data_IF_786004371054
#
_entry.id   IF_786004371054
#
_cell.length_a   1.000
_cell.length_b   1.000
_cell.length_c   1.000
_cell.angle_alpha   90.00
_cell.angle_beta   90.00
_cell.angle_gamma   90.00
#
_symmetry.space_group_name_H-M   'P 1'
#
loop_
_entity.id
_entity.type
_entity.pdbx_description
1 polymer ?
#
# COMPACT_ATOMS: atom_id res chain seq x y z
N UNK A 1 -18.04 16.58 2.44
CA UNK A 1 -18.81 17.58 1.20
C UNK A 1 -18.55 17.75 0.24
N UNK A 2 -16.82 18.21 0.06
CA UNK A 2 -16.28 19.26 -0.81
C UNK A 2 -15.57 18.38 -2.07
N UNK A 3 -15.90 16.90 -1.51
CA UNK A 3 -14.52 15.73 -3.08
C UNK A 3 -15.36 16.54 -4.31
N UNK A 4 -14.31 16.89 -5.17
CA UNK A 4 -14.69 16.56 -6.61
C UNK A 4 -14.24 15.90 -7.17
N UNK A 5 -14.57 15.49 -8.54
CA UNK A 5 -15.07 14.22 -9.01
C UNK A 5 -14.02 13.41 -9.23
N UNK A 6 -12.62 13.58 -9.12
CA UNK A 6 -11.26 12.71 -8.80
C UNK A 6 -10.74 12.44 -7.82
N UNK A 7 -10.86 13.02 -6.75
CA UNK A 7 -11.23 12.32 -5.20
C UNK A 7 -12.26 11.89 -4.68
N UNK A 8 -13.50 11.76 -5.02
CA UNK A 8 -14.71 11.08 -4.87
C UNK A 8 -13.96 9.60 -5.66
N UNK A 9 -14.09 9.29 -6.92
CA UNK A 9 -13.77 8.43 -7.69
C UNK A 9 -12.61 7.41 -7.24
N UNK A 10 -11.56 8.46 -6.57
CA UNK A 10 -10.13 7.75 -5.65
C UNK A 10 -10.56 6.98 -4.64
N UNK A 11 -11.94 7.84 -3.82
CA UNK A 11 -12.05 7.71 -2.22
C UNK A 11 -12.66 5.69 -2.77
N UNK A 12 -13.78 6.19 -3.82
CA UNK A 12 -14.42 5.06 -3.97
C UNK A 12 -14.03 3.37 -4.65
N UNK A 13 -12.54 4.20 -5.35
CA UNK A 13 -11.49 2.41 -5.86
C UNK A 13 -11.15 2.20 -4.49
N UNK A 14 -10.83 3.38 -3.98
CA UNK A 14 -9.94 2.47 -2.91
C UNK A 14 -10.98 1.65 -1.84
N UNK A 15 -12.26 2.26 -1.13
CA UNK A 15 -13.15 1.47 -0.18
C UNK A 15 -13.79 -0.08 -0.94
N UNK A 16 -13.45 0.17 -2.39
CA UNK A 16 -13.91 -0.91 -3.55
C UNK A 16 -12.87 -1.93 -3.52
N UNK A 17 -11.92 -1.56 -3.39
CA UNK A 17 -10.45 -2.20 -3.34
C UNK A 17 -10.12 -2.95 -1.99
N UNK A 18 -10.38 -2.53 -0.75
CA UNK A 18 -10.44 -2.64 0.41
C UNK A 18 -11.36 -3.58 0.77
N UNK A 19 -12.73 -4.03 0.36
CA UNK A 19 -13.91 -4.76 -0.14
C UNK A 19 -14.00 -6.26 -0.42
N UNK A 20 -12.60 -5.85 -1.68
CA UNK A 20 -12.36 -7.35 -2.53
C UNK A 20 -11.14 -7.63 -2.44
N UNK A 21 -10.25 -7.02 -1.14
CA UNK A 21 -9.14 -7.53 -0.71
C UNK A 21 -9.22 -9.02 -0.12
N UNK A 22 -7.97 -10.04 -0.49
CA UNK A 22 -8.26 -11.24 -0.09
C UNK A 22 -8.53 -11.70 1.21
N UNK A 23 -7.97 -10.62 2.26
CA UNK A 23 -7.92 -10.93 3.86
C UNK A 23 -9.52 -10.40 4.09
N UNK A 24 -10.13 -10.35 2.74
CA UNK A 24 -11.59 -9.69 3.37
C UNK A 24 -12.67 -10.96 3.51
N UNK A 25 -13.55 -10.95 4.20
CA UNK A 25 -14.63 -12.59 3.83
C UNK A 25 -15.70 -11.09 3.56
N UNK A 26 -16.00 -10.38 3.88
CA UNK A 26 -17.46 -9.75 4.02
C UNK A 26 -17.19 -8.10 4.47
N UNK A 27 -18.16 -7.68 3.64
CA UNK A 27 -18.26 -5.92 4.34
C UNK A 27 -19.90 -5.14 4.40
N UNK A 28 -19.39 -4.58 5.95
CA UNK A 28 -20.72 -3.60 6.00
C UNK A 28 -20.17 -2.28 5.74
N UNK A 29 -20.92 -1.68 4.97
CA UNK A 29 -20.99 -0.22 4.63
C UNK A 29 -21.72 0.36 5.31
N UNK A 30 -21.41 1.47 6.15
CA UNK A 30 -21.65 2.60 7.12
C UNK A 30 -22.02 3.57 6.29
N UNK A 31 -22.89 4.10 6.07
CA UNK A 31 -23.46 6.03 5.36
C UNK A 31 -24.03 6.33 6.43
N UNK A 32 -23.49 7.80 6.18
CA UNK A 32 -24.52 8.87 7.06
C UNK A 32 -25.95 9.25 6.26
N UNK A 33 -25.89 9.06 4.95
CA UNK A 33 -26.98 8.94 4.27
C UNK A 33 -27.22 10.68 3.29
N UNK A 34 -26.18 11.54 3.71
CA UNK A 34 -26.12 12.98 2.65
C UNK A 34 -24.88 12.98 2.20
N UNK A 35 -23.74 11.96 1.63
CA UNK A 35 -22.23 12.42 1.77
C UNK A 35 -22.21 11.97 0.35
N UNK A 36 -21.73 12.61 -0.47
CA UNK A 36 -20.78 12.84 -1.96
C UNK A 36 -20.50 11.49 -2.18
N UNK A 37 -20.05 10.64 -1.72
CA UNK A 37 -19.58 9.01 -1.43
C UNK A 37 -21.26 8.39 -1.53
N UNK A 38 -22.24 8.54 -2.15
CA UNK A 38 -23.41 8.38 -1.72
C UNK A 38 -24.14 6.03 -1.85
N UNK A 39 -24.28 5.94 -0.29
CA UNK A 39 -24.40 4.03 -0.52
C UNK A 39 -24.23 3.58 -1.93
N UNK A 40 -25.35 3.93 -2.50
CA UNK A 40 -25.63 2.98 -3.75
C UNK A 40 -24.13 3.42 -4.96
N UNK A 41 -23.37 3.95 -4.56
CA UNK A 41 -22.64 3.83 -5.93
C UNK A 41 -21.58 3.28 -4.92
N UNK A 42 -20.99 3.28 -3.47
CA UNK A 42 -20.14 2.74 -3.11
C UNK A 42 -20.33 0.94 -3.05
N UNK A 43 -21.48 0.96 -3.31
CA UNK A 43 -22.13 -0.79 -3.28
C UNK A 43 -21.75 -1.36 -4.77
N UNK A 44 -22.04 -0.22 -5.69
CA UNK A 44 -22.08 -0.75 -6.99
C UNK A 44 -20.78 -0.89 -7.56
N UNK A 45 -19.37 -0.04 -7.15
CA UNK A 45 -18.19 -0.41 -6.96
C UNK A 45 -17.66 -1.59 -6.43
N UNK A 46 -17.91 -1.78 -5.32
CA UNK A 46 -18.01 -2.97 -4.52
C UNK A 46 -18.00 -3.78 -5.80
N UNK A 47 -19.44 -4.32 -5.57
CA UNK A 47 -20.32 -5.45 -6.48
C UNK A 47 -19.51 -5.58 -8.19
N UNK A 48 -19.10 -4.59 -8.52
CA UNK A 48 -18.06 -4.58 -9.96
C UNK A 48 -16.90 -5.33 -9.51
N UNK A 49 -16.46 -5.41 -8.36
CA UNK A 49 -14.76 -5.99 -8.03
C UNK A 49 -15.21 -7.60 -7.25
N UNK A 50 -16.32 -8.09 -6.39
CA UNK A 50 -16.42 -9.19 -5.71
C UNK A 50 -18.06 -9.40 -5.68
N UNK A 51 -17.52 -10.39 -5.47
CA UNK A 51 -18.90 -11.29 -5.11
C UNK A 51 -18.91 -11.69 -3.55
N UNK A 52 -18.66 -11.40 -2.42
CA UNK A 52 -18.47 -11.15 -0.84
C UNK A 52 -19.50 -11.10 -0.20
N UNK A 53 -19.75 -11.71 0.78
CA UNK A 53 -21.17 -11.05 1.14
C UNK A 53 -20.89 -9.18 1.59
N UNK A 54 -21.86 -8.36 1.14
CA UNK A 54 -22.36 -7.23 1.44
C UNK A 54 -23.20 -6.88 1.99
N UNK A 55 -23.47 -5.53 3.36
CA UNK A 55 -24.69 -5.05 4.18
C UNK A 55 -24.25 -4.07 3.84
N UNK A 56 -25.61 -3.12 4.06
CA UNK A 56 -25.40 -1.87 3.96
C UNK A 56 -26.06 -0.89 5.52
N UNK A 57 -25.59 -0.29 5.95
CA UNK A 57 -26.39 0.51 6.99
C UNK A 57 -26.57 2.12 6.65
N UNK A 58 -28.00 2.59 6.81
CA UNK A 58 -27.70 4.19 6.84
C UNK A 58 -27.95 4.90 7.93
N UNK A 59 -27.79 5.52 8.69
CA UNK A 59 -27.87 6.29 9.94
C UNK A 59 -28.50 7.04 9.98
N UNK A 60 -29.00 8.01 9.24
CA UNK A 60 -29.84 8.66 9.12
C UNK A 60 -31.78 8.39 8.67
N UNK A 61 -31.64 6.52 8.00
CA UNK A 61 -32.61 5.97 8.25
C UNK A 61 -32.77 4.59 9.01
N UNK A 62 -31.59 4.27 9.53
CA UNK A 62 -31.41 3.46 10.74
C UNK A 62 -32.29 4.00 12.32
N UNK A 63 -32.40 5.21 12.14
CA UNK A 63 -33.17 6.09 13.28
C UNK A 63 -31.64 6.52 13.85
N UNK A 64 -30.60 6.44 13.94
CA UNK A 64 -29.63 7.24 14.26
C UNK A 64 -28.27 6.53 15.14
N UNK A 65 -27.49 6.79 15.32
CA UNK A 65 -25.87 6.44 15.54
C UNK A 65 -26.19 5.03 16.23
N UNK A 66 -26.38 5.17 17.54
CA UNK A 66 -27.03 3.77 18.18
C UNK A 66 -27.54 2.42 17.49
N UNK A 67 -28.61 2.82 16.73
CA UNK A 67 -29.11 1.78 15.91
C UNK A 67 -28.45 1.48 15.01
N UNK A 68 -27.55 1.83 13.85
CA UNK A 68 -26.69 1.46 12.70
C UNK A 68 -25.96 0.76 13.51
N UNK A 69 -25.31 0.84 14.44
CA UNK A 69 -23.99 0.26 15.37
C UNK A 69 -24.53 -0.91 16.00
N UNK A 70 -25.78 -0.90 16.00
CA UNK A 70 -26.31 -2.16 16.65
C UNK A 70 -26.29 -3.21 15.19
N UNK A 71 -26.83 -2.63 14.09
CA UNK A 71 -27.38 -3.45 12.74
C UNK A 71 -26.45 -3.84 12.56
N UNK A 72 -24.96 -2.69 12.52
CA UNK A 72 -23.92 -3.07 11.33
C UNK A 72 -23.34 -4.09 12.68
N UNK A 73 -22.84 -4.41 14.06
CA UNK A 73 -22.60 -5.78 14.97
C UNK A 73 -23.28 -6.67 14.53
N UNK A 74 -24.37 -6.82 14.40
CA UNK A 74 -25.16 -8.52 13.83
C UNK A 74 -24.82 -8.55 12.62
N UNK A 75 -24.25 -7.84 11.97
CA UNK A 75 -24.20 -8.23 10.32
C UNK A 75 -23.20 -8.30 10.27
N UNK A 76 -21.73 -7.97 11.01
CA UNK A 76 -20.48 -8.45 11.04
C UNK A 76 -20.38 -9.75 12.28
N UNK A 77 -21.21 -9.99 13.13
CA UNK A 77 -21.14 -11.13 13.50
C UNK A 77 -21.81 -12.43 12.97
N UNK A 78 -22.46 -12.39 12.22
CA UNK A 78 -23.19 -13.35 10.84
C UNK A 78 -21.88 -13.47 10.17
N UNK A 79 -21.17 -12.68 9.69
CA UNK A 79 -20.01 -12.73 8.66
C UNK A 79 -19.11 -13.65 9.31
N UNK A 80 -18.77 -13.01 10.42
CA UNK A 80 -17.23 -13.71 10.91
C UNK A 80 -18.13 -15.56 11.60
N UNK A 81 -19.52 -15.63 11.90
CA UNK A 81 -19.67 -16.79 12.11
C UNK A 81 -19.19 -17.80 10.64
N UNK A 82 -19.96 -17.53 9.93
CA UNK A 82 -19.53 -17.72 8.19
C UNK A 82 -18.04 -17.63 7.80
N UNK A 83 -17.99 -17.09 8.31
CA UNK A 83 -15.91 -17.15 7.82
C UNK A 83 -15.42 -17.76 8.45
N UNK A 84 -15.74 -18.25 10.11
CA UNK A 84 -15.34 -19.31 11.10
C UNK A 84 -15.85 -20.61 10.49
N UNK A 85 -16.03 -20.85 9.49
CA UNK A 85 -16.94 -22.45 9.13
C UNK A 85 -15.86 -23.11 8.03
N UNK A 86 -15.15 -21.58 7.66
CA UNK A 86 -14.42 -21.79 6.15
C UNK A 86 -13.01 -22.98 6.73
N UNK A 87 -12.67 -23.82 5.51
CA UNK A 87 -11.41 -24.66 5.78
C UNK A 87 -10.53 -24.18 5.29
N UNK A 88 -9.08 -24.48 5.99
CA UNK A 88 -7.70 -23.71 4.84
C UNK A 88 -7.59 -24.62 3.89
N UNK A 89 -7.37 -24.27 2.82
CA UNK A 89 -6.97 -24.99 1.46
C UNK A 89 -5.62 -24.65 1.39
N UNK A 90 -4.77 -25.39 0.40
CA UNK A 90 -3.44 -25.26 0.09
C UNK A 90 -3.77 -23.96 -1.20
N UNK A 91 -2.60 -23.51 -1.59
CA UNK A 91 -2.80 -22.22 -1.94
C UNK A 91 -1.57 -21.96 -2.56
N UNK A 92 -1.31 -21.55 -4.09
CA UNK A 92 0.50 -21.36 -4.35
C UNK A 92 0.67 -19.98 -4.07
N UNK A 93 2.09 -19.88 -3.94
CA UNK A 93 2.61 -18.66 -3.93
C UNK A 93 2.07 -17.53 -4.89
N UNK A 94 2.29 -18.16 -6.44
CA UNK A 94 2.07 -17.35 -7.62
C UNK A 94 0.57 -16.54 -7.58
N UNK A 95 -0.46 -16.90 -6.38
CA UNK A 95 -1.59 -16.01 -6.03
C UNK A 95 -0.97 -14.99 -5.02
N UNK A 96 -0.11 -15.32 -4.71
CA UNK A 96 0.15 -14.15 -3.57
C UNK A 96 0.46 -13.19 -4.10
N UNK A 97 0.15 -11.80 -3.67
CA UNK A 97 0.70 -10.13 -3.79
C UNK A 97 1.21 -9.25 -2.63
N UNK A 98 2.05 -9.33 -2.55
CA UNK A 98 3.28 -8.39 -1.26
C UNK A 98 3.41 -7.47 -1.74
N UNK A 99 3.11 -6.43 -0.87
CA UNK A 99 3.15 -4.42 -0.52
C UNK A 99 4.76 -4.51 -0.13
N UNK A 100 5.26 -3.52 -0.62
CA UNK A 100 6.96 -3.61 0.21
C UNK A 100 6.67 -1.70 -0.13
N UNK A 101 7.48 -1.70 1.51
CA UNK A 101 7.12 -0.22 1.90
C UNK A 101 8.94 0.36 2.85
N UNK A 102 9.07 1.39 2.92
CA UNK A 102 9.35 2.21 3.79
C UNK A 102 9.47 3.05 4.64
N UNK A 103 9.71 3.60 5.84
CA UNK A 103 9.66 4.58 6.58
C UNK A 103 10.38 4.57 7.92
N UNK A 104 10.88 5.85 8.43
CA UNK A 104 12.10 6.29 9.26
C UNK A 104 12.92 5.47 8.95
N UNK A 105 13.42 5.82 7.40
CA UNK A 105 14.76 5.56 7.18
C UNK A 105 15.99 5.97 7.20
N UNK A 106 16.92 5.23 7.98
CA UNK A 106 18.44 5.93 8.33
C UNK A 106 19.53 4.92 7.08
N UNK A 107 20.65 4.80 7.37
CA UNK A 107 21.75 3.96 6.06
C UNK A 107 21.60 2.89 6.02
N UNK A 108 20.83 2.24 7.01
CA UNK A 108 20.78 0.61 7.66
C UNK A 108 19.68 0.17 6.76
N UNK A 109 18.83 0.82 6.15
CA UNK A 109 17.53 0.76 5.72
C UNK A 109 18.13 0.63 4.19
N UNK A 110 19.27 1.37 3.93
CA UNK A 110 19.24 0.87 2.26
C UNK A 110 20.20 0.17 2.18
N UNK A 111 21.36 -0.25 3.02
CA UNK A 111 22.61 -1.38 3.46
C UNK A 111 22.11 -2.87 3.35
N UNK A 112 21.15 -2.69 4.73
CA UNK A 112 20.59 -4.19 4.76
C UNK A 112 19.10 -4.42 4.57
N UNK A 113 17.94 -3.58 5.32
CA UNK A 113 16.61 -3.78 5.34
C UNK A 113 16.26 -3.91 3.85
N UNK A 114 16.63 -2.97 2.79
CA UNK A 114 15.75 -2.83 1.83
C UNK A 114 16.58 -3.98 1.14
N UNK A 115 17.52 -4.49 0.85
CA UNK A 115 18.40 -5.61 -0.10
C UNK A 115 17.71 -6.57 0.26
N UNK A 116 17.32 -7.04 2.09
CA UNK A 116 16.73 -8.02 2.38
C UNK A 116 15.43 -7.94 1.23
N UNK A 117 14.82 -7.00 1.55
CA UNK A 117 12.72 -6.88 1.11
C UNK A 117 13.02 -7.28 -0.32
N UNK A 118 14.19 -6.92 -1.08
CA UNK A 118 14.48 -7.15 -2.44
C UNK A 118 14.44 -8.75 -2.48
N UNK A 119 15.72 -9.08 -2.05
CA UNK A 119 15.88 -10.56 -2.13
C UNK A 119 14.26 -11.29 -1.62
N UNK A 120 13.45 -10.78 -0.90
CA UNK A 120 12.34 -11.59 -0.74
C UNK A 120 11.42 -10.97 -2.04
N UNK A 121 11.10 -10.03 -2.56
CA UNK A 121 10.59 -9.57 -3.55
C UNK A 121 10.92 -10.57 -4.96
N UNK A 122 12.38 -10.70 -5.15
CA UNK A 122 12.77 -11.43 -6.40
C UNK A 122 12.13 -13.20 -6.31
N UNK A 123 12.66 -13.93 -4.89
CA UNK A 123 11.71 -14.95 -4.88
C UNK A 123 10.27 -15.31 -4.93
N UNK A 124 9.87 -13.76 -4.56
CA UNK A 124 8.18 -14.01 -4.80
C UNK A 124 8.05 -14.24 -6.60
N UNK A 125 8.63 -13.48 -6.71
CA UNK A 125 8.55 -13.03 -8.37
C UNK A 125 8.69 -14.60 -9.24
N UNK A 126 10.16 -14.95 -8.75
CA UNK A 126 10.75 -16.11 -8.98
C UNK A 126 9.87 -17.82 -9.27
N UNK A 127 8.89 -17.60 -7.99
CA UNK A 127 7.87 -18.16 -7.36
C UNK A 127 6.32 -18.38 -8.27
N UNK A 128 6.24 -17.00 -9.11
CA UNK A 128 5.53 -16.65 -9.72
C UNK A 128 4.59 -15.87 -9.08
N UNK A 129 4.51 -15.55 -7.77
CA UNK A 129 3.69 -14.44 -7.46
C UNK A 129 3.90 -13.16 -7.76
N UNK A 130 3.14 -11.54 -6.88
CA UNK A 130 3.40 -10.40 -7.38
C UNK A 130 3.86 -9.40 -6.20
N UNK A 131 5.23 -8.67 -6.48
CA UNK A 131 5.90 -7.81 -6.06
C UNK A 131 5.32 -6.17 -5.95
N UNK A 132 4.60 -5.17 -5.27
CA UNK A 132 4.64 -4.25 -5.30
C UNK A 132 5.68 -3.22 -4.78
N UNK A 133 6.49 -2.91 -5.64
CA UNK A 133 7.09 -1.46 -5.19
C UNK A 133 6.70 0.13 -5.09
N UNK A 134 6.37 0.15 -4.06
CA UNK A 134 5.75 1.54 -3.75
C UNK A 134 6.59 2.84 -3.61
N UNK A 135 5.97 4.00 -2.85
CA UNK A 135 6.23 5.05 -2.84
C UNK A 135 7.04 5.61 -4.00
N UNK A 136 6.13 6.47 -4.95
CA UNK A 136 7.18 6.80 -5.93
C UNK A 136 8.37 8.23 -5.20
N UNK A 137 7.37 9.11 -4.54
CA UNK A 137 8.23 10.10 -4.08
C UNK A 137 10.17 9.74 -4.01
N UNK A 138 10.44 8.32 -3.51
CA UNK A 138 11.15 7.41 -3.06
C UNK A 138 12.44 7.16 -4.52
N UNK A 139 12.02 7.28 -5.46
CA UNK A 139 12.81 7.24 -6.37
C UNK A 139 13.38 8.21 -6.65
N UNK A 140 12.85 9.34 -7.33
CA UNK A 140 13.48 10.68 -7.54
C UNK A 140 14.86 10.86 -7.30
N UNK A 141 15.20 10.83 -8.62
CA UNK A 141 16.83 10.47 -8.77
C UNK A 141 17.67 9.19 -8.97
N UNK A 142 16.89 8.18 -8.58
CA UNK A 142 16.93 6.83 -9.37
C UNK A 142 16.07 6.27 -9.83
N UNK A 143 14.88 7.35 -10.76
CA UNK A 143 13.63 6.16 -11.45
C UNK A 143 14.38 6.11 -12.71
N UNK A 144 15.62 6.34 -13.39
CA UNK A 144 16.09 5.67 -14.46
C UNK A 144 16.53 4.30 -14.39
N UNK A 145 16.92 4.17 -12.90
CA UNK A 145 17.70 2.14 -12.49
C UNK A 145 16.30 1.16 -12.64
N UNK A 146 14.94 2.02 -12.60
CA UNK A 146 14.11 1.15 -12.19
C UNK A 146 13.84 1.08 -14.19
N UNK A 147 13.16 2.54 -14.39
CA UNK A 147 13.24 2.22 -15.96
C UNK A 147 13.83 1.53 -16.82
N UNK A 148 15.29 1.45 -16.62
CA UNK A 148 16.36 0.43 -17.41
C UNK A 148 15.96 -1.15 -17.26
N UNK A 149 15.03 -1.84 -16.32
CA UNK A 149 14.27 -3.01 -15.94
C UNK A 149 13.08 -3.28 -16.37
N UNK A 150 12.27 -1.91 -16.84
CA UNK A 150 11.36 -2.23 -17.24
C UNK A 150 10.85 -2.88 -18.77
N UNK A 151 10.05 -3.75 -18.52
CA UNK A 151 9.34 -5.22 -19.91
C UNK A 151 9.58 -4.90 -20.98
N UNK A 152 8.45 -3.28 -20.97
CA UNK A 152 8.40 -2.72 -21.98
C UNK A 152 8.42 -1.28 -22.32
N UNK A 153 8.37 -0.43 -23.52
CA UNK A 153 8.73 0.97 -23.77
C UNK A 153 7.61 1.93 -22.72
N UNK A 154 6.29 1.78 -22.50
CA UNK A 154 5.48 1.74 -22.12
C UNK A 154 5.61 1.93 -20.31
N UNK A 155 5.95 0.81 -19.95
CA UNK A 155 6.14 0.85 -18.45
C UNK A 155 7.41 1.83 -18.31
N UNK A 156 8.46 1.92 -19.42
CA UNK A 156 9.85 2.60 -19.01
C UNK A 156 9.53 4.25 -19.40
N UNK A 157 8.45 4.76 -19.79
CA UNK A 157 8.16 6.04 -20.09
C UNK A 157 6.88 6.28 -18.77
N UNK A 158 5.64 5.14 -18.23
CA UNK A 158 5.19 5.38 -16.94
C UNK A 158 6.17 5.67 -15.72
N UNK A 159 7.64 4.85 -15.33
CA UNK A 159 8.06 5.03 -14.23
C UNK A 159 8.45 6.89 -14.38
N UNK A 160 8.86 6.82 -15.52
CA UNK A 160 9.12 8.68 -15.62
C UNK A 160 7.99 9.90 -15.15
N UNK A 161 6.98 9.51 -15.73
CA UNK A 161 5.62 10.32 -15.90
C UNK A 161 5.24 10.33 -14.46
N UNK A 162 4.70 9.03 -13.63
CA UNK A 162 4.72 9.03 -12.24
C UNK A 162 5.50 10.04 -11.20
N UNK A 163 6.92 9.91 -12.00
CA UNK A 163 7.80 10.88 -10.73
C UNK A 163 7.97 12.42 -11.07
N UNK A 164 7.33 12.65 -12.82
CA UNK A 164 7.69 14.06 -12.77
C UNK A 164 6.51 14.28 -12.52
N UNK A 165 5.29 14.04 -12.92
CA UNK A 165 4.17 14.48 -12.25
C UNK A 165 3.97 14.73 -10.77
N UNK A 166 4.79 13.83 -9.79
CA UNK A 166 5.33 14.97 -8.66
C UNK A 166 5.59 15.60 -8.58
N UNK A 167 6.81 15.79 -9.06
CA UNK A 167 7.65 17.15 -9.08
C UNK A 167 6.81 18.56 -9.53
N UNK A 168 6.35 18.34 -10.52
CA UNK A 168 5.14 19.17 -11.41
C UNK A 168 4.32 19.35 -10.55
N UNK A 169 3.72 18.64 -9.77
CA UNK A 169 2.87 19.27 -8.95
C UNK A 169 3.33 19.70 -7.63
N UNK A 170 4.59 19.46 -7.20
CA UNK A 170 5.17 20.42 -6.02
C UNK A 170 5.41 21.83 -6.65
N UNK A 171 5.71 21.92 -7.27
CA UNK A 171 6.43 23.32 -8.68
C UNK A 171 5.26 24.17 -8.55
N UNK A 172 4.02 23.50 -9.35
CA UNK A 172 3.43 24.82 -8.92
C UNK A 172 2.80 25.27 -7.60
N UNK A 173 3.36 24.79 -6.25
CA UNK A 173 2.66 25.25 -5.37
C UNK A 173 4.34 26.04 -5.06
N UNK A 174 5.32 26.21 -5.30
CA UNK A 174 6.60 26.75 -5.41
C UNK A 174 7.58 26.02 -4.29
N UNK A 175 7.09 25.12 -4.13
CA UNK A 175 7.83 23.59 -3.53
C UNK A 175 8.95 23.22 -4.15
N UNK A 176 9.92 22.50 -3.66
CA UNK A 176 10.87 21.46 -4.17
C UNK A 176 10.95 20.17 -3.40
N UNK A 177 10.84 18.58 -4.15
CA UNK A 177 10.72 17.81 -3.38
C UNK A 177 12.37 17.81 -2.39
N UNK A 178 13.43 18.02 -3.00
CA UNK A 178 14.67 17.66 -2.14
C UNK A 178 14.79 19.04 -0.45
N UNK A 179 13.33 20.19 -0.67
CA UNK A 179 13.35 20.43 0.65
C UNK A 179 13.00 20.03 2.42
N UNK A 180 11.94 18.95 1.67
CA UNK A 180 11.54 18.23 2.28
C UNK A 180 11.59 16.40 2.60
N UNK A 181 12.26 16.22 1.70
CA UNK A 181 12.75 15.01 1.60
C UNK A 181 14.51 14.60 1.06
N UNK A 182 15.21 13.91 2.00
CA UNK A 182 14.79 13.17 3.48
C UNK A 182 14.45 14.24 4.69
N UNK A 183 13.83 13.54 5.14
CA UNK A 183 12.74 14.13 5.94
C UNK A 183 13.93 14.66 7.53
N UNK A 184 13.81 15.50 8.34
CA UNK A 184 14.87 16.29 9.90
C UNK A 184 14.94 14.08 10.16
N UNK A 185 14.45 13.76 10.33
CA UNK A 185 14.37 12.28 11.43
C UNK A 185 15.49 11.61 10.31
N UNK A 186 15.07 11.41 8.60
CA UNK A 186 16.25 10.50 8.06
C UNK A 186 17.77 11.25 7.99
N UNK A 187 17.69 12.78 7.99
CA UNK A 187 18.82 13.80 8.23
C UNK A 187 19.94 13.20 9.52
N UNK A 188 19.14 13.06 10.72
CA UNK A 188 19.48 13.13 12.21
C UNK A 188 20.12 11.15 11.82
N UNK A 189 19.21 10.81 11.32
CA UNK A 189 19.24 9.04 10.94
C UNK A 189 20.82 8.82 10.11
N UNK A 190 20.97 9.90 9.34
CA UNK A 190 22.35 9.34 8.84
C UNK A 190 22.23 9.88 7.26
N UNK A 191 21.11 9.98 6.58
CA UNK A 191 20.63 9.90 5.06
C UNK A 191 21.03 11.68 4.81
N UNK A 192 21.89 11.98 3.85
CA UNK A 192 22.53 13.48 3.20
C UNK A 192 21.47 13.87 2.20
N UNK A 193 20.98 12.90 1.21
CA UNK A 193 20.41 13.78 0.32
C UNK A 193 19.04 12.66 -0.35
N UNK A 194 18.62 13.54 -1.27
CA UNK A 194 17.49 12.66 -1.56
C UNK A 194 17.32 11.33 -2.93
N UNK A 195 18.70 11.69 -3.57
CA UNK A 195 19.44 10.33 -4.48
C UNK A 195 19.99 9.47 -3.19
N UNK A 196 20.67 9.32 -2.43
CA UNK A 196 21.16 8.47 -1.53
C UNK A 196 19.72 7.84 -1.14
N UNK A 197 18.38 8.55 -0.84
CA UNK A 197 17.85 7.69 -0.12
C UNK A 197 16.91 6.89 -1.15
N UNK A 198 16.85 7.23 -2.36
CA UNK A 198 16.25 7.09 -3.02
C UNK A 198 16.70 5.34 -3.91
N UNK A 199 18.29 5.56 -3.91
CA UNK A 199 18.93 4.48 -4.62
C UNK A 199 19.25 3.11 -3.59
N UNK A 200 19.00 4.14 -1.87
CA UNK A 200 18.42 2.59 -1.06
C UNK A 200 16.91 2.12 -1.22
N UNK A 201 16.32 3.32 -1.25
CA UNK A 201 15.03 2.46 -1.63
C UNK A 201 14.37 1.58 -2.59
N UNK A 202 14.73 2.09 -3.70
CA UNK A 202 14.58 1.28 -5.02
C UNK A 202 15.17 -0.20 -4.76
N UNK A 203 16.34 -0.42 -3.86
CA UNK A 203 16.52 -2.27 -3.41
C UNK A 203 15.17 -3.12 -3.00
N UNK A 204 14.31 -2.25 -2.34
CA UNK A 204 12.94 -2.91 -2.07
C UNK A 204 12.32 -3.81 -3.28
N UNK A 205 12.66 -3.19 -4.59
CA UNK A 205 12.12 -3.91 -5.82
C UNK A 205 13.07 -5.05 -6.30
N UNK A 206 14.17 -5.81 -5.36
CA UNK A 206 14.82 -6.51 -6.06
C UNK A 206 15.49 -6.17 -7.29
N UNK A 207 16.00 -7.19 -8.15
CA UNK A 207 16.30 -7.02 -9.40
C UNK A 207 15.60 -7.63 -10.83
N UNK A 208 14.57 -7.91 -10.31
CA UNK A 208 13.00 -8.60 -11.32
C UNK A 208 12.94 -7.27 -12.17
N UNK A 209 12.34 -7.88 -13.94
CA UNK A 209 11.85 -6.69 -14.42
C UNK A 209 10.82 -5.97 -14.05
N UNK A 210 10.79 -4.69 -13.97
CA UNK A 210 9.17 -4.01 -13.82
C UNK A 210 8.07 -4.38 -15.02
N UNK A 211 7.23 -4.53 -14.84
CA UNK A 211 6.38 -5.65 -15.30
C UNK A 211 5.08 -4.20 -15.64
N UNK A 212 4.99 -3.65 -14.44
CA UNK A 212 3.47 -2.62 -15.43
C UNK A 212 3.99 -1.82 -13.73
N UNK A 213 3.25 -0.50 -14.43
CA UNK A 213 3.06 0.64 -13.10
C UNK A 213 1.63 0.68 -13.43
N UNK A 214 1.08 1.02 -11.79
CA UNK A 214 -0.59 0.96 -11.24
C UNK A 214 -0.75 2.59 -10.95
N UNK A 215 -1.55 3.18 -11.02
CA UNK A 215 -2.31 4.20 -10.08
C UNK A 215 -2.36 3.82 -8.93
N UNK A 216 -3.05 5.15 -7.64
CA UNK A 216 -2.90 4.41 -6.30
C UNK A 216 -4.13 3.79 -6.07
N UNK A 217 -4.59 2.85 -5.70
CA UNK A 217 -4.99 1.95 -4.72
C UNK A 217 -6.30 1.31 -6.73
N UNK A 218 -5.81 0.84 -7.57
CA UNK A 218 -6.19 0.33 -8.54
C UNK A 218 -5.44 -0.93 -8.40
N UNK A 219 -6.59 -1.95 -8.79
CA UNK A 219 -6.27 -3.15 -8.73
C UNK A 219 -5.00 -4.00 -9.59
N UNK A 220 -4.21 -5.12 -8.71
CA UNK A 220 -3.39 -5.20 -9.33
C UNK A 220 -3.39 -6.62 -9.39
N UNK A 221 -3.41 -7.41 -10.61
CA UNK A 221 -3.46 -8.96 -10.30
C UNK A 221 -2.43 -9.41 -10.08
N UNK A 222 -2.78 -11.34 -9.56
CA UNK A 222 -1.75 -11.85 -9.64
C UNK A 222 -0.86 -12.42 -10.40
N UNK A 223 0.15 -12.99 -10.52
CA UNK A 223 1.21 -13.49 -11.43
C UNK A 223 1.83 -12.27 -12.80
N UNK A 224 1.99 -11.23 -11.70
CA UNK A 224 2.45 -10.20 -12.64
C UNK A 224 3.71 -9.98 -12.07
N UNK A 225 4.70 -10.19 -11.36
CA UNK A 225 6.06 -9.88 -11.01
C UNK A 225 6.39 -9.24 -10.38
N UNK A 226 7.19 -8.20 -10.51
CA UNK A 226 7.22 -7.00 -9.81
C UNK A 226 6.54 -6.20 -10.71
N UNK A 227 6.20 -5.13 -9.92
CA UNK A 227 5.31 -3.98 -10.62
C UNK A 227 5.49 -2.43 -9.49
N UNK A 228 5.34 -1.35 -9.68
CA UNK A 228 5.26 -0.78 -9.10
C UNK A 228 3.39 0.23 -8.85
N UNK A 229 3.49 0.38 -8.04
CA UNK A 229 2.03 1.40 -7.59
C UNK A 229 2.50 2.60 -7.34
N UNK A 230 2.17 3.95 -8.01
CA UNK A 230 1.83 4.91 -7.76
C UNK A 230 1.30 5.39 -6.12
N UNK A 231 2.32 5.22 -5.50
CA UNK A 231 2.01 5.72 -4.12
C UNK A 231 2.74 7.35 -3.46
N UNK A 232 2.54 7.89 -2.80
CA UNK A 232 2.59 9.15 -2.21
C UNK A 232 4.09 8.39 -0.95
N UNK A 233 5.09 9.62 0.00
CA UNK A 233 5.37 8.84 0.99
C UNK A 233 5.34 8.75 2.14
N UNK A 234 3.66 9.04 2.06
CA UNK A 234 3.36 9.13 3.31
C UNK A 234 2.99 7.48 4.00
N UNK A 235 3.43 6.60 5.16
CA UNK A 235 3.64 5.49 5.47
C UNK A 235 2.00 4.85 5.23
N UNK A 236 1.04 5.55 5.80
CA UNK A 236 -0.04 4.85 5.79
C UNK A 236 -1.20 4.86 4.65
N UNK A 237 -0.67 6.10 4.04
CA UNK A 237 -1.50 6.35 2.62
C UNK A 237 -0.84 5.53 1.73
N UNK A 238 0.58 5.05 1.75
CA UNK A 238 1.01 4.35 0.58
C UNK A 238 0.34 3.04 0.62
N UNK A 239 0.77 2.34 1.99
CA UNK A 239 0.10 0.63 2.78
C UNK A 239 -1.33 0.57 2.15
N UNK A 240 -2.10 1.99 2.91
CA UNK A 240 -3.18 1.87 1.74
C UNK A 240 -3.52 1.81 0.50
N UNK A 241 -3.01 2.30 -0.27
CA UNK A 241 -3.11 2.02 -1.42
C UNK A 241 -2.60 0.42 -2.36
N UNK A 242 -1.80 0.25 -1.57
CA UNK A 242 -1.41 -1.42 -2.10
C UNK A 242 -2.18 -2.25 -1.45
N UNK A 243 -2.37 -2.51 -0.06
CA UNK A 243 -3.65 -3.04 0.39
C UNK A 243 -5.07 -3.32 -0.46
N UNK A 244 -5.40 -1.69 -1.09
CA UNK A 244 -6.87 -1.77 -1.90
C UNK A 244 -6.31 -2.18 -3.00
N UNK A 245 -5.09 -1.96 -4.03
CA UNK A 245 -4.99 -2.68 -4.98
C UNK A 245 -4.62 -4.45 -4.60
N UNK A 246 -4.91 -4.84 -4.05
CA UNK A 246 -5.07 -6.49 -3.56
C UNK A 246 -3.60 -6.85 -2.85
N UNK A 247 -2.69 -6.62 -2.15
CA UNK A 247 -2.00 -6.69 -1.61
C UNK A 247 -2.38 -7.43 -0.43
N UNK A 248 -1.88 -8.96 0.09
CA UNK A 248 -2.38 -9.85 1.71
C UNK A 248 -1.52 -9.67 2.56
N UNK A 249 0.14 -8.85 1.84
CA UNK A 249 1.10 -9.05 3.28
C UNK A 249 1.27 -7.33 2.58
N UNK A 250 2.00 -7.00 3.73
CA UNK A 250 3.49 -5.44 3.33
C UNK A 250 4.48 -6.27 4.50
N UNK A 251 5.57 -5.83 3.51
CA UNK A 251 6.65 -5.90 4.30
C UNK A 251 7.62 -4.00 4.21
N UNK A 252 8.02 -3.58 5.65
CA UNK A 252 8.33 -2.70 5.66
C UNK A 252 9.18 -2.79 6.41
N UNK A 253 10.74 -1.90 5.94
CA UNK A 253 11.66 -1.59 6.20
C UNK A 253 12.09 -0.65 6.87
N UNK A 254 12.55 -0.31 8.02
CA UNK A 254 12.42 0.82 9.20
C UNK A 254 13.74 0.73 9.58
N UNK A 255 14.31 2.40 9.91
CA UNK A 255 15.90 2.30 10.54
C UNK A 255 15.68 2.69 11.76
N UNK A 256 14.66 3.69 12.23
CA UNK A 256 14.15 4.60 13.06
C UNK A 256 13.44 4.02 14.05
N UNK A 257 12.69 2.82 13.57
CA UNK A 257 11.06 2.40 13.72
C UNK A 257 10.26 3.06 13.65
N UNK A 258 9.13 2.44 13.35
CA UNK A 258 7.84 3.08 13.22
C UNK A 258 6.43 2.09 13.56
N UNK A 259 5.31 2.24 13.91
CA UNK A 259 3.96 1.62 14.32
C UNK A 259 3.21 1.17 13.66
N UNK A 260 3.81 1.58 12.30
CA UNK A 260 2.56 2.04 11.46
C UNK A 260 2.54 0.36 11.20
N UNK A 261 1.09 -0.02 10.75
CA UNK A 261 0.51 -1.14 10.43
C UNK A 261 -1.18 -1.14 9.83
N UNK A 262 -1.41 -1.94 9.24
CA UNK A 262 -2.76 -2.13 8.71
C UNK A 262 -3.98 -2.53 8.96
N UNK A 263 -5.23 -2.47 9.48
CA UNK A 263 -6.21 -3.52 9.46
C UNK A 263 -6.42 -4.65 9.19
N UNK A 264 -6.32 -4.70 7.86
CA UNK A 264 -6.75 -5.72 7.12
C UNK A 264 -5.28 -6.98 6.32
N UNK A 265 -4.13 -5.75 6.28
CA UNK A 265 -3.51 -6.82 6.04
C UNK A 265 -2.24 -6.94 7.07
N UNK A 266 -1.07 -7.86 6.80
CA UNK A 266 -0.12 -7.88 7.64
C UNK A 266 0.98 -7.09 7.48
N UNK A 267 1.57 -6.57 8.24
CA UNK A 267 2.97 -5.53 8.17
C UNK A 267 4.18 -5.90 8.81
N UNK A 268 4.70 -6.77 7.94
CA UNK A 268 5.89 -7.71 8.66
C UNK A 268 6.97 -6.55 8.39
N UNK A 269 7.12 -5.51 9.70
CA UNK A 269 8.34 -4.97 10.20
C UNK A 269 9.97 -5.40 10.31
N UNK A 270 11.17 -4.89 9.38
CA UNK A 270 12.41 -5.40 9.40
C UNK A 270 13.69 -3.82 9.42
N UNK A 271 14.48 -4.09 10.39
CA UNK A 271 15.44 -3.59 10.36
C UNK A 271 17.04 -3.60 10.32
N UNK A 272 17.54 -3.06 9.75
CA UNK A 272 18.97 -3.26 9.44
C UNK A 272 19.66 -2.58 10.90
N UNK A 273 19.04 -1.98 11.74
CA UNK A 273 19.33 -1.06 13.10
C UNK A 273 19.25 -2.07 14.56
N UNK A 274 20.31 -2.35 15.09
CA UNK A 274 20.17 -3.28 16.10
C UNK A 274 19.48 -2.64 17.38
N UNK A 275 20.12 -1.42 17.41
CA UNK A 275 19.25 -0.09 18.72
C UNK A 275 17.80 -0.30 18.49
N UNK A 276 17.15 -0.09 17.00
CA UNK A 276 16.20 0.33 16.94
C UNK A 276 15.56 -1.28 17.15
N UNK A 277 16.20 -2.65 17.11
CA UNK A 277 15.55 -3.41 17.20
C UNK A 277 15.07 -3.71 18.78
N UNK A 278 16.35 -3.45 19.31
CA UNK A 278 16.22 -3.24 20.54
C UNK A 278 15.29 -2.66 21.65
N UNK A 279 15.25 -1.76 21.14
CA UNK A 279 14.13 -0.40 21.87
C UNK A 279 12.24 -0.76 20.97
N UNK A 280 12.62 -1.29 19.88
CA UNK A 280 11.27 -1.54 19.75
C UNK A 280 10.99 -2.93 19.05
N UNK A 281 11.19 -3.77 20.45
CA UNK A 281 10.52 -5.32 20.35
C UNK A 281 9.16 -5.75 20.19
N UNK A 282 8.40 -4.53 20.57
CA UNK A 282 6.46 -5.03 20.17
C UNK A 282 6.29 -4.48 18.46
N UNK A 283 6.88 -3.95 18.09
CA UNK A 283 7.11 -3.58 16.61
C UNK A 283 7.70 -3.69 15.65
N UNK A 284 9.14 -4.57 15.74
CA UNK A 284 9.42 -4.84 14.84
C UNK A 284 9.68 -6.49 15.03
N UNK A 285 9.67 -6.94 13.77
CA UNK A 285 9.88 -8.79 13.40
C UNK A 285 10.93 -9.15 13.28
N UNK A 286 11.58 -8.44 12.75
CA UNK A 286 13.05 -9.10 12.03
C UNK A 286 14.28 -8.49 12.46
N UNK A 287 15.24 -8.58 12.88
CA UNK A 287 16.56 -7.54 12.89
C UNK A 287 17.54 -8.48 11.35
N UNK A 288 17.80 -7.31 10.41
CA UNK A 288 18.57 -7.95 9.04
C UNK A 288 20.12 -7.60 9.09
#
# INVERSE_FOLDING_TARGET
>A
CSQVAPDQQLTMDVMAGYAANPNVYGTVVVSLGCENCQMDLVVKAIEERTNKPLKQVIIQEAGGTLKAVDMAVRYAKEMVAEASMLQKEEFPISELIVGTECGGSDPTSGLAANPVIGEMSDRIVAAGGTSILSETTEFIGAEHILARRAATPEVHDRIFEIVHRYEAALRLVGEEVREGNPSPGNKAGGITTLEEKSLGCIHKGGHSPVNAVYDYGKQVEAKQGLVIMDTPGNDPSSVAGMVAGGAQIVVFSTGRGTPTGNPLAPVIKITGNKLTYANMVDNIDVDA
#
